data_IF_477611256995
#
_entry.id   IF_477611256995
#
_cell.length_a   1.000
_cell.length_b   1.000
_cell.length_c   1.000
_cell.angle_alpha   90.00
_cell.angle_beta   90.00
_cell.angle_gamma   90.00
#
_symmetry.space_group_name_H-M   'P 1'
#
loop_
_entity.id
_entity.type
_entity.pdbx_description
1 polymer ?
#
# COMPACT_ATOMS: atom_id res chain seq x y z
N UNK A 1 12.58 25.28 32.44
CA UNK A 1 12.30 23.74 32.02
C UNK A 1 13.25 23.49 31.42
N UNK A 2 13.87 22.19 31.85
CA UNK A 2 15.18 22.11 31.51
C UNK A 2 15.30 21.00 30.16
N UNK A 3 16.75 21.25 29.49
CA UNK A 3 17.33 20.75 28.45
C UNK A 3 16.97 19.59 28.49
N UNK A 4 17.43 18.46 29.65
CA UNK A 4 17.27 17.39 29.41
C UNK A 4 15.67 16.60 29.20
N UNK A 5 14.61 16.98 29.54
CA UNK A 5 13.47 16.60 29.72
C UNK A 5 13.00 16.74 27.35
N UNK A 6 14.10 17.03 26.79
CA UNK A 6 13.83 17.80 25.38
C UNK A 6 14.39 16.71 24.46
N UNK A 7 16.23 16.11 25.75
CA UNK A 7 17.20 15.06 24.72
C UNK A 7 16.23 14.22 25.17
N UNK A 8 16.14 13.37 26.00
CA UNK A 8 15.05 12.53 26.35
C UNK A 8 14.30 11.68 25.11
N UNK A 9 13.28 12.41 24.72
CA UNK A 9 12.59 12.44 23.61
C UNK A 9 13.33 12.32 22.52
N UNK A 10 14.06 13.03 22.12
CA UNK A 10 14.87 13.18 20.50
C UNK A 10 15.64 12.00 20.56
N UNK A 11 16.75 11.31 21.67
CA UNK A 11 17.66 10.42 21.77
C UNK A 11 16.54 9.08 21.65
N UNK A 12 15.37 9.07 21.79
CA UNK A 12 14.65 8.12 22.19
C UNK A 12 14.00 7.89 20.38
N UNK A 13 13.72 8.84 19.71
CA UNK A 13 13.38 9.12 18.48
C UNK A 13 14.48 9.03 17.26
N UNK A 14 15.85 8.87 17.82
CA UNK A 14 17.26 8.92 17.03
C UNK A 14 17.27 7.40 16.70
N UNK A 15 16.87 6.70 18.00
CA UNK A 15 17.11 5.07 18.42
C UNK A 15 16.68 4.43 17.26
N UNK A 16 14.92 4.98 16.88
CA UNK A 16 14.20 4.51 15.89
C UNK A 16 14.48 4.99 14.41
N UNK A 17 15.57 5.55 14.35
CA UNK A 17 15.86 5.86 13.12
C UNK A 17 17.05 5.29 12.40
N UNK A 18 17.75 3.89 13.69
CA UNK A 18 19.03 3.25 13.47
C UNK A 18 18.52 2.40 12.48
N UNK A 19 19.88 1.60 11.62
CA UNK A 19 19.55 0.27 10.85
C UNK A 19 19.27 -0.27 11.39
N UNK A 20 19.55 -0.54 13.15
CA UNK A 20 19.61 -1.78 13.47
C UNK A 20 17.91 -2.30 14.17
N UNK A 21 17.18 -0.78 13.74
CA UNK A 21 15.94 -1.50 14.01
C UNK A 21 14.99 -1.81 12.74
N UNK A 22 15.46 -1.82 11.90
CA UNK A 22 15.19 -2.25 10.40
C UNK A 22 15.45 -3.62 9.90
N UNK A 23 17.18 -3.74 10.27
CA UNK A 23 17.81 -4.93 9.80
C UNK A 23 17.58 -6.44 9.64
N UNK A 24 16.38 -6.67 10.82
CA UNK A 24 15.86 -7.85 10.80
C UNK A 24 14.75 -7.97 9.59
N UNK A 25 14.21 -7.10 9.37
CA UNK A 25 13.31 -7.36 7.84
C UNK A 25 14.35 -7.87 6.53
N UNK A 26 15.58 -7.07 6.82
CA UNK A 26 16.54 -7.40 5.52
C UNK A 26 17.07 -8.87 5.72
N UNK A 27 17.15 -9.42 6.97
CA UNK A 27 17.61 -10.51 7.07
C UNK A 27 16.58 -11.93 6.68
N UNK A 28 15.18 -11.75 7.30
CA UNK A 28 14.43 -12.45 6.41
C UNK A 28 13.93 -12.37 5.18
N UNK A 29 14.27 -11.34 4.04
CA UNK A 29 14.09 -11.07 3.18
C UNK A 29 14.76 -11.65 1.95
N UNK A 30 16.66 -11.82 2.91
CA UNK A 30 17.74 -12.64 2.10
C UNK A 30 17.75 -14.37 2.36
N UNK A 31 17.08 -14.47 3.34
CA UNK A 31 16.93 -15.89 3.77
C UNK A 31 16.52 -16.54 2.33
N UNK A 32 17.11 -18.25 2.29
CA UNK A 32 16.64 -18.95 1.19
C UNK A 32 15.13 -19.61 1.26
N UNK A 33 14.47 -19.04 2.82
CA UNK A 33 13.34 -19.57 2.87
C UNK A 33 12.49 -18.16 2.83
N UNK A 34 12.68 -17.77 2.39
CA UNK A 34 11.99 -16.08 2.51
C UNK A 34 10.48 -16.27 2.21
N UNK A 35 9.45 -16.07 2.95
CA UNK A 35 8.24 -16.61 2.67
C UNK A 35 7.25 -15.33 1.10
N UNK A 36 7.67 -14.73 0.91
CA UNK A 36 6.90 -13.49 -0.04
C UNK A 36 8.35 -13.09 -1.27
N UNK A 37 7.42 -13.02 -2.13
CA UNK A 37 8.39 -12.52 -3.63
C UNK A 37 7.46 -11.47 -4.44
N UNK A 38 8.20 -9.77 -4.40
CA UNK A 38 7.57 -9.45 -4.90
C UNK A 38 6.53 -8.52 -4.32
N UNK A 39 6.48 -8.02 -2.86
CA UNK A 39 5.98 -7.43 -2.27
C UNK A 39 6.60 -6.23 -1.87
N UNK A 40 6.06 -4.77 -1.58
CA UNK A 40 6.03 -4.28 -0.57
C UNK A 40 5.97 -3.84 0.52
N UNK A 41 7.31 -3.91 1.08
CA UNK A 41 7.44 -3.60 2.86
C UNK A 41 7.65 -2.22 3.45
N UNK A 42 7.54 -1.90 4.24
CA UNK A 42 7.47 -1.05 4.82
C UNK A 42 8.54 -1.13 6.44
N UNK A 43 9.72 -0.99 6.82
CA UNK A 43 10.34 -1.26 7.90
C UNK A 43 10.69 0.38 8.34
N UNK A 44 10.42 0.88 9.82
CA UNK A 44 10.86 2.33 9.89
C UNK A 44 10.74 2.39 11.61
N UNK A 45 11.83 2.45 12.20
CA UNK A 45 11.22 2.43 13.82
C UNK A 45 10.57 1.32 14.73
N UNK A 46 11.04 0.18 13.78
CA UNK A 46 10.93 -1.00 14.50
C UNK A 46 9.57 -0.96 14.11
N UNK A 47 8.59 -0.57 13.58
CA UNK A 47 7.44 -1.41 12.58
C UNK A 47 7.63 -1.54 11.25
N UNK A 48 7.26 -2.66 11.13
CA UNK A 48 7.14 -3.50 10.00
C UNK A 48 5.71 -3.64 9.55
N UNK A 49 5.88 -3.07 8.43
CA UNK A 49 4.43 -3.33 7.33
C UNK A 49 4.22 -4.11 6.01
N UNK A 50 3.36 -4.21 5.19
CA UNK A 50 3.13 -4.50 4.08
C UNK A 50 2.56 -3.60 3.52
N UNK A 51 3.00 -2.54 2.25
CA UNK A 51 2.44 -1.53 1.69
C UNK A 51 1.58 -2.41 0.37
N UNK A 52 0.17 -1.83 -0.12
CA UNK A 52 -0.38 -2.41 -1.05
C UNK A 52 -0.51 -1.26 -1.82
N UNK A 53 -0.74 -1.72 -3.06
CA UNK A 53 -1.42 -0.77 -4.35
C UNK A 53 -2.88 -1.72 -4.11
N UNK A 54 -3.70 -0.21 -3.85
CA UNK A 54 -5.45 -0.50 -3.86
C UNK A 54 -5.98 -0.44 -5.76
N UNK A 55 -7.01 -1.10 -6.02
CA UNK A 55 -8.01 -0.60 -6.64
C UNK A 55 -9.23 0.49 -6.48
N UNK A 56 -10.13 0.92 -6.42
CA UNK A 56 -11.27 1.57 -6.27
C UNK A 56 -12.22 0.63 -6.95
N UNK A 57 -13.51 -0.09 -7.01
CA UNK A 57 -14.10 -1.12 -7.77
C UNK A 57 -14.43 0.56 -9.10
N UNK A 58 -14.67 1.64 -9.04
CA UNK A 58 -14.95 2.43 -10.31
C UNK A 58 -16.41 2.73 -10.82
N UNK A 59 -15.98 2.82 -11.98
CA UNK A 59 -17.05 3.33 -12.57
C UNK A 59 -16.99 2.39 -13.90
N UNK A 60 -18.39 1.78 -14.70
CA UNK A 60 -17.86 1.29 -15.69
C UNK A 60 -19.20 1.90 -17.25
N UNK A 61 -19.01 2.18 -17.77
CA UNK A 61 -19.85 2.79 -18.45
C UNK A 61 -19.79 1.85 -19.73
N UNK A 62 -21.13 1.91 -20.46
CA UNK A 62 -22.19 0.84 -20.98
C UNK A 62 -21.44 1.06 -22.60
N UNK A 63 -21.62 2.46 -22.71
CA UNK A 63 -21.39 2.92 -24.29
C UNK A 63 -19.85 3.64 -24.19
N UNK A 64 -19.45 3.90 -25.49
CA UNK A 64 -18.46 4.47 -25.10
C UNK A 64 -18.37 6.19 -24.39
N UNK A 65 -17.48 6.34 -23.45
CA UNK A 65 -17.44 7.09 -22.51
C UNK A 65 -17.03 8.65 -23.31
N UNK A 66 -17.84 9.69 -22.73
CA UNK A 66 -16.76 11.08 -22.81
C UNK A 66 -16.00 11.42 -21.65
N UNK A 67 -15.53 12.69 -22.15
CA UNK A 67 -14.92 13.54 -20.63
C UNK A 67 -15.74 14.09 -19.48
N UNK A 68 -16.69 14.33 -19.89
CA UNK A 68 -17.52 14.75 -18.74
C UNK A 68 -18.50 13.76 -18.54
N UNK A 69 -18.95 12.29 -18.98
CA UNK A 69 -19.09 11.43 -18.23
C UNK A 69 -18.38 10.86 -17.17
N UNK A 70 -16.49 10.84 -17.11
CA UNK A 70 -15.80 10.79 -16.08
C UNK A 70 -16.06 11.32 -15.28
N UNK A 71 -16.16 13.06 -15.68
CA UNK A 71 -16.12 14.27 -14.83
C UNK A 71 -17.44 14.08 -13.37
N UNK A 72 -18.59 13.61 -13.99
CA UNK A 72 -19.79 13.42 -13.60
C UNK A 72 -19.68 11.50 -12.52
N UNK A 73 -18.87 11.47 -12.98
CA UNK A 73 -19.08 9.60 -11.96
C UNK A 73 -17.77 10.08 -11.30
N UNK A 74 -17.17 11.07 -11.18
CA UNK A 74 -15.44 11.22 -10.33
C UNK A 74 -15.89 10.56 -9.11
N UNK A 75 -16.66 10.84 -8.09
CA UNK A 75 -16.83 10.51 -6.40
C UNK A 75 -16.98 8.82 -6.66
N UNK A 76 -17.51 8.32 -7.71
CA UNK A 76 -17.30 6.40 -7.86
C UNK A 76 -16.19 6.24 -8.70
N UNK A 77 -15.40 6.89 -8.98
CA UNK A 77 -14.29 6.18 -9.35
C UNK A 77 -13.26 6.37 -8.61
N UNK A 78 -13.36 7.27 -8.10
CA UNK A 78 -12.05 7.05 -6.37
C UNK A 78 -12.80 6.87 -5.24
N UNK A 79 -13.85 6.55 -4.93
CA UNK A 79 -13.80 5.85 -3.94
C UNK A 79 -13.14 4.35 -3.42
N UNK A 80 -12.37 4.93 -1.90
CA UNK A 80 -11.95 3.54 -1.51
C UNK A 80 -12.50 2.55 -0.73
N UNK A 81 -13.71 2.66 -0.50
CA UNK A 81 -14.77 2.14 0.54
C UNK A 81 -14.68 0.74 0.73
N UNK A 82 -14.79 0.14 -0.97
CA UNK A 82 -14.93 -1.13 -1.45
C UNK A 82 -13.44 -1.68 -2.05
N UNK A 83 -12.07 -0.53 -2.14
CA UNK A 83 -11.00 -0.89 -2.97
C UNK A 83 -10.76 -1.92 -2.80
N UNK A 84 -9.90 -2.99 -3.68
CA UNK A 84 -9.63 -4.46 -3.19
C UNK A 84 -8.30 -4.06 -3.18
N UNK A 85 -7.33 -4.89 -2.57
CA UNK A 85 -5.87 -4.92 -2.50
C UNK A 85 -5.23 -5.84 -3.51
N UNK A 86 -4.40 -5.17 -4.64
CA UNK A 86 -4.13 -5.64 -5.51
C UNK A 86 -2.29 -5.86 -4.68
N UNK A 87 -2.39 -7.40 -4.95
CA UNK A 87 -1.13 -7.78 -4.46
C UNK A 87 0.20 -7.67 -5.08
N UNK A 88 0.57 -6.69 -5.80
CA UNK A 88 1.55 -6.56 -7.28
C UNK A 88 1.60 -7.45 -8.40
N UNK A 89 0.22 -8.25 -8.45
CA UNK A 89 0.31 -8.64 -10.09
C UNK A 89 -0.39 -8.37 -10.72
N UNK A 90 0.23 -8.19 -11.83
CA UNK A 90 -0.73 -7.08 -12.85
C UNK A 90 -1.83 -8.45 -13.67
N UNK A 91 -1.79 -9.85 -13.52
CA UNK A 91 -2.62 -10.87 -13.82
C UNK A 91 -4.03 -10.90 -13.04
N UNK A 92 -3.54 -10.67 -11.41
CA UNK A 92 -4.70 -10.06 -10.16
C UNK A 92 -5.35 -9.31 -10.78
N UNK A 93 -4.98 -7.80 -10.92
CA UNK A 93 -5.58 -6.53 -11.34
C UNK A 93 -6.58 -7.00 -12.64
N UNK A 94 -5.80 -7.58 -13.83
CA UNK A 94 -6.67 -7.82 -15.05
C UNK A 94 -7.79 -8.81 -14.91
N UNK A 95 -7.44 -9.91 -13.72
CA UNK A 95 -8.63 -10.85 -13.39
C UNK A 95 -9.51 -10.42 -12.68
N UNK A 96 -9.81 -9.02 -12.39
CA UNK A 96 -10.54 -8.65 -11.10
C UNK A 96 -11.02 -7.66 -12.03
N UNK A 97 -10.43 -6.68 -12.79
CA UNK A 97 -11.09 -5.89 -14.10
C UNK A 97 -12.27 -6.56 -14.45
N UNK A 98 -11.66 -7.96 -15.05
CA UNK A 98 -12.56 -8.47 -16.09
C UNK A 98 -13.35 -9.01 -15.16
N UNK A 99 -13.67 -9.37 -14.24
CA UNK A 99 -14.74 -9.81 -13.17
C UNK A 99 -15.93 -8.86 -13.17
N UNK A 100 -15.42 -7.64 -13.09
CA UNK A 100 -16.59 -6.35 -12.96
C UNK A 100 -17.09 -6.43 -14.01
N UNK A 101 -15.95 -5.62 -15.32
CA UNK A 101 -16.66 -6.17 -16.45
C UNK A 101 -17.46 -7.15 -17.24
N UNK A 102 -17.38 -8.20 -16.92
CA UNK A 102 -17.86 -9.19 -17.37
C UNK A 102 -19.54 -9.66 -16.16
N UNK A 103 -19.02 -9.11 -15.03
CA UNK A 103 -20.85 -9.30 -14.05
C UNK A 103 -20.40 -11.05 -13.13
N UNK A 104 -19.19 -11.24 -12.92
CA UNK A 104 -18.78 -12.79 -12.09
C UNK A 104 -18.36 -12.11 -10.37
#
# INVERSE_FOLDING_TARGET
MGREQIIRPLAAMALDLLAKVVGPMVAVLAHRTCPCTGQILGAWGGRFARSTITTAQGWISKEPPTAEDVIDHWDEIVDQDAAVDNPNDIMIFAYENMRLLCGH
#
